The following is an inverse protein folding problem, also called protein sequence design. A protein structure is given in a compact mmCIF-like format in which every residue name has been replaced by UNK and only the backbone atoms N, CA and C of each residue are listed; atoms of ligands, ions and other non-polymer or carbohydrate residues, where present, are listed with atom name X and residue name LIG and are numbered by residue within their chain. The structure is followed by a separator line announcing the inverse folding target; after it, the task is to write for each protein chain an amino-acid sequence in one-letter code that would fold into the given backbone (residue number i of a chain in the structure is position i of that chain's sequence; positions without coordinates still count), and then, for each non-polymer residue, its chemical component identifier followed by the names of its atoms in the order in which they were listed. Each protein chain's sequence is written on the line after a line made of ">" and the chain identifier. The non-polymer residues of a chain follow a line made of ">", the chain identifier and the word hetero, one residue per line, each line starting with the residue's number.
data_IF_418572612380
#
_entry.id   IF_418572612380
#
_cell.length_a   1.000
_cell.length_b   1.000
_cell.length_c   1.000
_cell.angle_alpha   90.00
_cell.angle_beta   90.00
_cell.angle_gamma   90.00
#
_symmetry.space_group_name_H-M   'P 1'
#
loop_
_entity.id
_entity.type
_entity.pdbx_description
1 polymer ?
#
# COMPACT_ATOMS: atom_id res chain seq x y z
N UNK A 1 -1.78 -35.70 30.39
CA UNK A 1 -3.07 -35.50 29.46
C UNK A 1 -2.78 -36.06 28.04
N UNK A 2 -3.52 -36.50 27.15
CA UNK A 2 -2.92 -37.17 25.83
C UNK A 2 -3.40 -35.90 25.31
N UNK A 3 -2.03 -35.67 23.99
CA UNK A 3 -2.12 -34.38 22.84
C UNK A 3 -3.12 -34.22 22.56
N UNK A 4 -4.32 -32.98 22.26
CA UNK A 4 -5.12 -32.61 22.05
C UNK A 4 -4.69 -32.64 20.28
N UNK A 5 -5.66 -33.18 19.28
CA UNK A 5 -4.88 -33.00 17.92
C UNK A 5 -5.51 -31.20 17.54
N UNK A 6 -5.01 -31.13 16.51
CA UNK A 6 -4.86 -29.79 15.67
C UNK A 6 -6.81 -29.75 15.58
N UNK A 7 -7.15 -30.50 15.17
CA UNK A 7 -8.40 -30.83 14.46
C UNK A 7 -9.91 -30.58 15.80
N UNK A 8 -8.81 -30.87 16.77
CA UNK A 8 -10.02 -31.20 18.21
C UNK A 8 -9.90 -29.64 18.79
N UNK A 9 -8.86 -28.40 18.21
CA UNK A 9 -8.82 -27.33 18.94
C UNK A 9 -9.07 -26.22 18.00
N UNK A 10 -9.90 -26.51 16.87
CA UNK A 10 -11.09 -25.59 16.35
C UNK A 10 -12.37 -25.19 17.01
N UNK A 11 -11.83 -23.61 17.07
CA UNK A 11 -13.29 -23.23 17.70
C UNK A 11 -14.33 -23.58 16.66
N UNK A 12 -15.80 -23.63 17.24
CA UNK A 12 -16.64 -23.79 16.40
C UNK A 12 -17.14 -22.92 15.65
N UNK A 13 -17.65 -22.51 14.17
CA UNK A 13 -18.17 -21.51 13.70
C UNK A 13 -19.12 -20.93 13.96
N UNK A 14 -20.01 -20.99 14.96
CA UNK A 14 -20.56 -19.91 15.97
C UNK A 14 -20.11 -19.09 16.75
N UNK A 15 -18.83 -19.68 17.20
CA UNK A 15 -18.20 -18.73 17.90
C UNK A 15 -17.19 -17.73 16.98
N UNK A 16 -16.74 -18.15 15.91
CA UNK A 16 -15.67 -17.61 14.87
C UNK A 16 -16.16 -17.17 13.48
N UNK A 17 -17.36 -17.30 13.27
CA UNK A 17 -18.50 -16.57 11.71
C UNK A 17 -19.11 -16.08 12.47
N UNK A 18 -18.45 -14.11 13.37
CA UNK A 18 -19.79 -13.45 14.13
C UNK A 18 -19.20 -12.35 13.45
N UNK A 19 -20.28 -11.50 12.60
CA UNK A 19 -20.28 -10.12 12.57
C UNK A 19 -19.31 -9.42 13.08
N UNK A 20 -19.28 -9.23 14.57
CA UNK A 20 -18.97 -8.30 15.81
C UNK A 20 -17.27 -9.00 15.78
N UNK A 21 -17.13 -10.08 15.75
CA UNK A 21 -15.49 -10.62 15.58
C UNK A 21 -14.93 -10.33 14.04
N UNK A 22 -15.36 -10.53 13.07
CA UNK A 22 -14.83 -10.21 11.65
C UNK A 22 -14.55 -8.79 11.47
N UNK A 23 -15.65 -7.89 12.05
CA UNK A 23 -15.32 -6.36 12.09
C UNK A 23 -14.38 -5.98 13.15
N UNK A 24 -13.84 -6.48 14.32
CA UNK A 24 -12.83 -6.52 14.95
C UNK A 24 -11.39 -7.19 14.44
N UNK A 25 -10.91 -7.70 13.51
CA UNK A 25 -10.10 -8.43 13.16
C UNK A 25 -8.90 -7.44 12.84
N UNK A 26 -7.78 -7.67 13.99
CA UNK A 26 -6.42 -6.36 13.79
C UNK A 26 -5.58 -7.71 12.49
N UNK A 27 -4.94 -7.36 11.58
CA UNK A 27 -3.57 -8.16 11.64
C UNK A 27 -2.97 -9.05 12.37
N UNK A 28 -2.74 -9.75 11.62
CA UNK A 28 -2.00 -10.87 12.32
C UNK A 28 -0.97 -11.54 10.97
N UNK A 29 0.26 -12.68 11.94
CA UNK A 29 0.98 -13.90 10.52
C UNK A 29 0.35 -13.58 9.43
N UNK A 30 -0.59 -14.28 9.18
CA UNK A 30 -1.43 -14.56 8.22
C UNK A 30 -1.86 -12.92 7.08
N UNK A 31 -1.77 -12.09 7.32
CA UNK A 31 -2.41 -11.27 6.97
C UNK A 31 -1.61 -10.67 5.42
N UNK A 32 -1.85 -10.42 4.01
CA UNK A 32 -1.45 -10.20 3.21
C UNK A 32 -0.18 -9.20 2.94
N UNK A 33 0.05 -8.23 3.85
CA UNK A 33 1.13 -7.20 3.97
C UNK A 33 1.95 -7.97 4.43
N UNK A 34 2.07 -8.64 5.70
CA UNK A 34 2.61 -9.41 6.64
C UNK A 34 3.48 -10.13 6.00
N UNK A 35 2.68 -11.49 5.36
CA UNK A 35 3.29 -12.63 4.45
C UNK A 35 4.34 -11.74 3.32
N UNK A 36 3.98 -10.36 3.03
CA UNK A 36 4.66 -9.87 1.74
C UNK A 36 5.77 -9.33 2.27
N UNK A 37 5.64 -8.63 3.45
CA UNK A 37 6.78 -8.11 4.32
C UNK A 37 7.78 -9.05 4.69
N UNK A 38 7.52 -10.41 5.34
CA UNK A 38 8.48 -11.21 5.65
C UNK A 38 9.28 -11.84 4.61
N UNK A 39 8.49 -11.91 3.37
CA UNK A 39 9.21 -12.17 1.75
C UNK A 39 10.12 -11.49 1.54
N UNK A 40 9.88 -10.33 1.45
CA UNK A 40 10.82 -8.93 1.32
C UNK A 40 12.31 -9.08 2.01
N UNK A 41 11.87 -9.35 3.19
CA UNK A 41 12.78 -9.50 4.60
C UNK A 41 14.02 -10.96 3.88
N UNK A 42 13.07 -12.15 3.47
CA UNK A 42 13.85 -13.06 3.10
C UNK A 42 14.69 -13.36 2.27
N UNK A 43 14.40 -12.94 1.11
CA UNK A 43 14.36 -12.93 -0.23
C UNK A 43 15.68 -11.61 -0.39
N UNK A 44 15.47 -10.65 0.44
CA UNK A 44 16.60 -9.65 0.06
C UNK A 44 16.47 -8.31 -0.44
N UNK A 45 15.09 -8.00 -0.74
CA UNK A 45 14.48 -7.34 -2.00
C UNK A 45 15.40 -6.02 -2.07
N UNK A 46 15.90 -5.49 -3.02
CA UNK A 46 16.55 -4.46 -2.97
C UNK A 46 15.41 -2.74 -3.20
N UNK A 47 15.01 -2.48 -2.32
CA UNK A 47 14.15 -0.82 -3.14
C UNK A 47 14.90 0.74 -3.31
N UNK A 48 14.95 0.72 -4.39
CA UNK A 48 16.13 2.17 -4.51
C UNK A 48 14.98 3.57 -5.62
N UNK A 49 15.23 4.48 -5.38
CA UNK A 49 14.94 6.18 -6.03
C UNK A 49 15.36 5.72 -7.69
N UNK A 50 15.24 5.38 -8.75
CA UNK A 50 15.20 5.31 -9.66
C UNK A 50 15.39 6.54 -10.67
N UNK A 51 14.96 7.34 -10.05
CA UNK A 51 13.82 8.43 -10.66
C UNK A 51 12.97 9.54 -9.51
N UNK A 52 13.69 10.69 -9.32
CA UNK A 52 13.18 11.55 -8.25
C UNK A 52 13.16 12.73 -8.59
N UNK A 53 12.58 13.28 -9.72
CA UNK A 53 12.08 14.32 -10.15
C UNK A 53 10.82 15.36 -9.83
N UNK A 54 11.14 15.77 -8.44
CA UNK A 54 10.18 16.52 -7.92
C UNK A 54 10.56 18.23 -7.21
N UNK A 55 9.76 19.34 -7.97
CA UNK A 55 10.18 20.37 -7.32
C UNK A 55 10.18 21.05 -6.03
N UNK A 56 10.24 22.34 -5.96
CA UNK A 56 10.09 22.45 -4.32
C UNK A 56 9.21 22.42 -3.84
N UNK A 57 8.05 21.99 -4.31
CA UNK A 57 6.39 21.62 -3.92
C UNK A 57 6.36 20.59 -3.86
N UNK A 58 7.29 19.30 -4.31
CA UNK A 58 6.75 17.98 -4.60
C UNK A 58 6.38 17.78 -5.78
N UNK A 59 5.92 18.31 -6.60
CA UNK A 59 5.14 18.21 -7.59
C UNK A 59 6.15 17.86 -8.57
N UNK A 60 5.87 16.40 -10.06
CA UNK A 60 6.75 16.06 -10.54
C UNK A 60 6.79 14.10 -10.90
N UNK A 61 7.56 13.52 -11.03
CA UNK A 61 7.80 12.38 -10.97
C UNK A 61 8.69 11.45 -10.46
N UNK A 62 7.86 10.18 -9.89
CA UNK A 62 9.18 9.42 -9.32
C UNK A 62 9.25 8.14 -9.98
N UNK A 63 10.36 7.57 -9.83
CA UNK A 63 10.16 5.67 -10.13
C UNK A 63 11.01 5.27 -8.97
N UNK A 64 10.02 4.60 -8.37
CA UNK A 64 10.84 3.20 -7.23
C UNK A 64 11.03 1.89 -7.69
N UNK A 65 12.51 1.71 -8.11
CA UNK A 65 12.11 -0.06 -8.53
C UNK A 65 12.15 -0.66 -7.27
N UNK A 66 12.26 -1.67 -7.17
CA UNK A 66 12.20 -3.26 -6.71
C UNK A 66 12.69 -3.93 -7.07
N UNK A 67 13.91 -3.90 -6.92
CA UNK A 67 14.83 -5.67 -7.46
C UNK A 67 14.24 -6.82 -6.57
N UNK A 68 14.15 -8.12 -7.20
CA UNK A 68 13.80 -9.56 -6.36
C UNK A 68 14.98 -10.49 -7.24
N UNK A 69 14.80 -11.17 -6.24
CA UNK A 69 15.85 -12.69 -6.72
C UNK A 69 15.20 -12.91 -8.38
N UNK A 70 13.76 -12.77 -8.68
CA UNK A 70 13.16 -13.68 -9.73
C UNK A 70 13.17 -12.00 -10.84
N UNK A 71 13.57 -11.45 -10.89
CA UNK A 71 13.06 -10.05 -11.49
C UNK A 71 12.86 -8.54 -10.98
N UNK A 72 12.57 -7.66 -11.66
CA UNK A 72 11.90 -5.82 -11.23
C UNK A 72 10.55 -6.04 -11.31
N UNK A 73 10.16 -4.51 -10.65
CA UNK A 73 9.19 -4.15 -10.71
C UNK A 73 9.56 -2.37 -10.21
N UNK A 74 8.41 -1.77 -11.07
CA UNK A 74 8.75 -0.36 -10.84
C UNK A 74 7.23 0.32 -10.00
N UNK A 75 7.35 0.99 -9.15
CA UNK A 75 6.32 1.98 -9.16
C UNK A 75 6.37 3.24 -9.86
N UNK A 76 5.85 3.58 -10.67
CA UNK A 76 5.85 5.30 -11.38
C UNK A 76 4.53 6.04 -10.78
N UNK A 77 4.93 6.94 -10.13
CA UNK A 77 4.51 8.06 -9.50
C UNK A 77 3.83 8.94 -10.12
N UNK A 78 2.97 9.93 -10.24
CA UNK A 78 3.13 11.22 -10.51
C UNK A 78 2.16 12.21 -9.75
N UNK A 79 3.09 13.41 -9.19
CA UNK A 79 2.08 14.41 -8.00
C UNK A 79 2.42 15.61 -8.68
N UNK A 80 1.10 16.39 -8.44
CA UNK A 80 0.56 17.75 -9.23
C UNK A 80 -0.17 18.24 -8.13
N UNK A 81 -0.23 19.46 -8.71
CA UNK A 81 -0.69 20.51 -7.95
C UNK A 81 -2.19 20.70 -7.90
N UNK A 82 -3.17 20.61 -7.18
CA UNK A 82 -4.35 20.75 -7.33
C UNK A 82 -5.28 21.83 -6.52
N UNK A 83 -6.23 22.67 -7.05
CA UNK A 83 -6.52 23.18 -6.65
C UNK A 83 -7.33 23.01 -5.64
N UNK A 84 -7.29 24.25 -4.28
CA UNK A 84 -8.21 23.65 -3.13
C UNK A 84 -9.26 23.22 -3.24
N UNK A 85 -10.17 23.72 -4.41
CA UNK A 85 -11.79 23.41 -4.13
C UNK A 85 -11.92 22.56 -5.51
N UNK A 86 -11.02 21.56 -6.23
CA UNK A 86 -10.37 20.52 -6.88
C UNK A 86 -10.25 19.54 -6.09
N UNK A 87 -10.15 19.59 -4.93
CA UNK A 87 -10.29 18.69 -3.49
C UNK A 87 -11.25 18.30 -3.14
N UNK A 88 -11.57 16.69 -3.86
CA UNK A 88 -12.48 16.18 -2.90
C UNK A 88 -12.38 14.72 -2.42
N UNK A 89 -12.30 14.43 -1.53
CA UNK A 89 -12.18 13.25 -0.41
C UNK A 89 -13.50 12.35 -0.91
N UNK A 90 -13.89 12.31 -1.83
CA UNK A 90 -14.85 11.15 -2.33
C UNK A 90 -14.30 10.31 -3.64
N UNK A 91 -14.73 9.34 -3.71
CA UNK A 91 -14.23 7.92 -4.08
C UNK A 91 -14.63 8.63 -5.84
N UNK A 92 -15.97 9.43 -5.94
CA UNK A 92 -15.92 10.14 -7.38
C UNK A 92 -15.51 10.95 -7.58
N UNK A 93 -14.04 11.66 -7.11
CA UNK A 93 -13.33 12.89 -7.35
C UNK A 93 -12.57 12.45 -8.46
N UNK A 94 -12.15 13.82 -9.47
CA UNK A 94 -12.35 13.28 -10.71
C UNK A 94 -10.34 14.21 -10.82
N UNK A 95 -9.62 14.56 -9.49
CA UNK A 95 -8.60 14.89 -9.24
C UNK A 95 -8.10 14.21 -8.12
N UNK A 96 -6.62 13.62 -8.01
CA UNK A 96 -5.94 13.62 -6.73
C UNK A 96 -4.89 14.08 -7.32
N UNK A 97 -4.23 14.33 -5.81
CA UNK A 97 -2.70 14.57 -5.39
C UNK A 97 -1.71 13.92 -6.09
N UNK A 98 -1.91 12.45 -6.02
CA UNK A 98 -0.82 11.49 -6.77
C UNK A 98 -1.61 10.18 -7.27
N UNK A 99 -1.42 10.11 -8.59
CA UNK A 99 -1.38 8.94 -9.27
C UNK A 99 -0.25 7.93 -9.34
N UNK A 100 -0.45 6.61 -9.38
CA UNK A 100 0.64 5.43 -9.43
C UNK A 100 0.48 4.66 -10.36
N UNK A 101 1.34 3.76 -10.88
CA UNK A 101 1.19 2.43 -11.73
C UNK A 101 2.23 1.52 -11.50
N UNK A 102 2.15 0.59 -10.76
CA UNK A 102 3.05 -1.16 -10.71
C UNK A 102 3.54 -1.55 -12.07
N UNK A 103 4.55 -1.44 -12.67
CA UNK A 103 5.13 -2.19 -13.92
C UNK A 103 5.73 -3.03 -13.23
N UNK A 104 5.34 -4.46 -13.91
CA UNK A 104 6.68 -4.67 -14.07
C UNK A 104 7.72 -5.41 -15.13
N UNK A 105 8.95 -5.13 -14.16
CA UNK A 105 10.01 -4.64 -14.98
C UNK A 105 10.56 -3.33 -14.61
N UNK A 106 10.81 -2.81 -15.77
CA UNK A 106 11.68 -1.08 -15.68
C UNK A 106 10.67 -0.22 -16.75
N UNK A 107 10.91 1.07 -16.19
CA UNK A 107 9.73 1.53 -17.57
C UNK A 107 11.31 2.67 -18.24
N UNK A 108 11.14 3.07 -19.38
CA UNK A 108 12.13 3.78 -20.17
C UNK A 108 11.70 5.12 -20.22
N UNK A 109 12.05 5.99 -21.09
CA UNK A 109 11.44 7.56 -21.36
C UNK A 109 9.88 7.37 -22.01
N UNK A 110 10.11 6.73 -23.04
CA UNK A 110 8.51 6.69 -23.56
C UNK A 110 7.33 5.93 -22.96
N UNK A 111 7.86 4.68 -22.15
CA UNK A 111 7.00 4.32 -20.84
C UNK A 111 6.46 5.32 -19.70
N UNK A 112 7.67 6.17 -19.64
CA UNK A 112 7.12 7.09 -17.97
C UNK A 112 6.50 8.33 -19.30
N UNK A 113 6.38 8.78 -20.35
CA UNK A 113 5.63 10.27 -20.77
C UNK A 113 4.29 9.27 -21.45
N UNK A 114 3.96 8.04 -21.65
CA UNK A 114 2.91 7.04 -21.57
C UNK A 114 2.05 7.35 -20.62
N UNK A 115 2.60 6.61 -19.77
CA UNK A 115 2.09 6.87 -18.32
C UNK A 115 1.43 8.34 -17.72
N UNK A 116 2.57 9.07 -17.82
CA UNK A 116 2.13 10.88 -17.47
C UNK A 116 0.86 11.01 -18.04
N UNK A 117 0.65 10.67 -19.33
CA UNK A 117 -0.57 11.58 -20.29
C UNK A 117 -1.97 9.89 -19.79
N UNK A 118 -1.65 8.88 -19.22
CA UNK A 118 -2.81 8.39 -19.24
C UNK A 118 -3.29 7.75 -17.78
N UNK A 119 -2.10 7.81 -16.88
CA UNK A 119 -2.59 7.37 -15.09
C UNK A 119 -2.94 7.79 -14.54
N UNK A 120 -3.11 9.43 -14.63
CA UNK A 120 -4.43 10.20 -14.39
C UNK A 120 -5.87 10.41 -14.61
N UNK A 121 -5.45 9.65 -16.04
CA UNK A 121 -7.20 10.05 -16.84
C UNK A 121 -8.03 8.88 -16.40
N UNK A 122 -7.28 7.58 -15.75
CA UNK A 122 -8.27 6.47 -15.35
C UNK A 122 -9.26 6.04 -16.32
N UNK A 123 -10.53 5.56 -16.29
CA UNK A 123 -11.58 5.05 -16.98
C UNK A 123 -11.30 5.72 -18.28
N UNK A 124 -11.04 6.96 -18.62
CA UNK A 124 -10.62 7.65 -20.15
C UNK A 124 -8.87 7.80 -20.50
N UNK A 125 -8.43 7.24 -19.66
CA UNK A 125 -7.11 6.71 -19.80
C UNK A 125 -6.85 5.03 -20.00
N UNK A 126 -5.44 4.73 -20.53
CA UNK A 126 -5.14 3.61 -20.89
C UNK A 126 -4.23 3.18 -20.92
N UNK A 127 -3.69 1.52 -19.88
CA UNK A 127 -2.43 1.82 -19.69
C UNK A 127 -2.29 0.03 -20.47
N UNK A 128 -0.82 -0.44 -20.39
CA UNK A 128 -0.81 -1.70 -20.62
C UNK A 128 -0.68 -2.91 -19.79
N UNK A 129 -0.41 -3.93 -20.67
CA UNK A 129 -0.32 -5.52 -20.00
C UNK A 129 0.78 -5.50 -18.93
N UNK A 130 1.51 -4.29 -18.92
CA UNK A 130 3.25 -4.25 -18.60
C UNK A 130 2.61 -3.18 -17.42
N UNK A 131 1.76 -3.01 -16.81
CA UNK A 131 1.00 -2.44 -15.68
C UNK A 131 0.23 -3.44 -15.16
N UNK A 132 0.50 -3.31 -13.61
CA UNK A 132 -0.26 -4.48 -12.93
C UNK A 132 -1.04 -4.00 -11.79
N UNK A 133 -0.79 -2.30 -11.41
CA UNK A 133 -1.58 -2.33 -10.46
C UNK A 133 -1.85 -0.68 -10.66
N UNK A 134 -2.93 -0.06 -10.71
CA UNK A 134 -3.41 1.46 -10.85
C UNK A 134 -3.93 2.12 -9.52
N UNK A 135 -3.53 2.78 -8.83
CA UNK A 135 -3.64 3.45 -7.37
C UNK A 135 -3.63 5.05 -7.91
N UNK A 136 -4.07 5.58 -6.67
CA UNK A 136 -4.10 7.30 -6.64
C UNK A 136 -4.40 7.58 -4.91
N UNK A 137 -4.17 8.61 -4.72
CA UNK A 137 -3.91 9.16 -3.40
C UNK A 137 -3.85 10.41 -2.92
N UNK A 138 -4.68 10.99 -2.19
CA UNK A 138 -4.85 12.20 -1.95
C UNK A 138 -3.92 12.75 -0.33
N UNK A 139 -3.68 13.87 0.20
CA UNK A 139 -2.83 14.22 0.76
C UNK A 139 -4.16 14.40 2.13
N UNK A 140 -3.11 13.98 3.89
CA UNK A 140 -3.93 14.41 4.53
C UNK A 140 -3.51 15.88 5.24
N UNK A 141 -3.71 16.51 4.34
CA UNK A 141 -3.43 17.95 4.22
C UNK A 141 -2.81 18.94 5.73
N UNK A 142 -3.89 18.30 7.14
CA UNK A 142 -3.88 18.93 7.90
C UNK A 142 -2.25 18.20 8.47
N UNK A 143 -2.26 17.19 8.65
CA UNK A 143 -0.85 16.07 9.28
C UNK A 143 0.17 16.39 8.36
N UNK A 144 -0.36 16.53 7.21
CA UNK A 144 0.77 16.13 6.01
C UNK A 144 1.75 18.26 6.10
N UNK A 145 1.16 19.04 5.94
CA UNK A 145 1.90 20.35 6.53
C UNK A 145 2.38 20.54 8.28
N UNK A 146 1.65 19.95 9.04
CA UNK A 146 2.45 19.33 10.28
C UNK A 146 3.78 19.14 9.94
N UNK A 147 3.83 17.70 9.54
CA UNK A 147 5.44 17.26 9.47
C UNK A 147 5.95 17.91 8.62
N UNK A 148 6.04 18.54 7.89
CA UNK A 148 6.46 19.14 6.79
C UNK A 148 7.54 20.19 7.52
N UNK A 149 6.50 21.15 8.60
CA UNK A 149 6.99 22.41 9.31
C UNK A 149 7.99 22.05 10.29
N UNK A 150 8.06 20.65 11.59
CA UNK A 150 8.12 20.39 11.97
C UNK A 150 9.66 20.04 11.71
N UNK A 151 9.57 19.01 10.15
CA UNK A 151 11.27 18.95 9.73
C UNK A 151 12.29 19.80 9.01
N UNK A 152 10.95 20.79 8.65
CA UNK A 152 11.88 21.60 8.23
C UNK A 152 12.34 22.93 9.02
N UNK A 153 11.68 22.96 10.63
CA UNK A 153 12.44 23.24 11.46
C UNK A 153 13.28 22.80 12.17
N UNK A 154 13.20 21.90 11.93
CA UNK A 154 14.80 20.84 12.22
C UNK A 154 13.72 19.93 13.22
N UNK A 155 12.89 19.49 13.96
CA UNK A 155 12.23 18.62 15.11
C UNK A 155 11.44 17.74 14.19
N UNK A 156 11.61 16.88 15.12
CA UNK A 156 10.50 15.72 14.70
C UNK A 156 9.46 15.95 15.34
N UNK A 157 8.37 15.43 14.51
CA UNK A 157 6.84 15.66 15.12
C UNK A 157 6.18 15.18 15.92
N UNK A 158 5.74 15.63 16.91
CA UNK A 158 5.10 14.52 17.87
C UNK A 158 4.13 13.15 17.55
N UNK A 159 4.38 12.40 18.13
CA UNK A 159 4.14 11.09 18.14
C UNK A 159 2.29 11.09 18.51
N UNK A 160 1.85 11.53 19.39
CA UNK A 160 0.55 11.54 19.42
C UNK A 160 -0.32 11.95 18.54
N UNK A 161 -0.17 12.94 17.67
CA UNK A 161 -0.71 13.74 16.67
C UNK A 161 -0.73 12.89 15.58
N UNK A 162 0.51 11.85 14.93
CA UNK A 162 0.64 11.21 14.34
C UNK A 162 -0.31 9.89 14.32
N UNK A 163 -0.33 9.47 15.92
CA UNK A 163 -0.82 8.33 15.99
C UNK A 163 -2.93 8.21 15.67
N UNK A 164 -3.62 9.94 16.07
CA UNK A 164 -4.41 9.99 15.77
C UNK A 164 -5.10 10.09 14.32
N UNK A 165 -4.32 10.13 13.28
CA UNK A 165 -4.70 10.11 11.70
C UNK A 165 -3.76 8.77 11.59
N UNK A 166 -2.62 8.28 11.53
CA UNK A 166 -1.50 7.54 11.62
C UNK A 166 -1.48 7.40 10.10
N UNK A 167 -1.37 8.43 9.36
CA UNK A 167 -0.48 8.10 7.93
C UNK A 167 -1.07 9.75 7.02
N UNK A 168 0.22 10.33 6.03
CA UNK A 168 0.28 11.10 5.61
C UNK A 168 -0.38 11.20 4.55
N UNK A 169 -0.73 10.15 3.54
CA UNK A 169 -1.49 9.96 2.49
C UNK A 169 -1.84 9.05 2.41
N UNK A 170 -3.62 9.21 2.04
CA UNK A 170 -4.36 8.29 1.93
C UNK A 170 -4.99 7.51 0.22
N UNK A 171 -5.10 6.37 0.08
CA UNK A 171 -5.13 5.67 -1.07
C UNK A 171 -5.97 5.70 -1.21
N UNK A 172 -7.02 6.09 -2.78
CA UNK A 172 -8.67 6.01 -2.97
C UNK A 172 -8.99 4.91 -3.63
N UNK A 173 -7.92 4.28 -4.22
CA UNK A 173 -8.41 2.87 -4.98
C UNK A 173 -7.32 2.14 -5.31
N UNK A 174 -6.96 0.90 -5.48
CA UNK A 174 -5.90 0.04 -5.23
C UNK A 174 -5.84 -0.85 -6.57
N UNK A 175 -6.79 -1.12 -7.68
CA UNK A 175 -6.74 -2.12 -9.08
C UNK A 175 -5.43 -2.45 -9.55
N UNK A 176 -6.46 -4.15 -9.62
CA UNK A 176 -5.16 -5.14 -10.14
C UNK A 176 -6.03 -6.11 -10.49
N UNK A 177 -7.02 -5.60 -10.88
CA UNK A 177 -7.95 -6.82 -11.74
C UNK A 177 -7.88 -6.79 -13.54
N UNK A 178 -6.76 -6.20 -13.88
CA UNK A 178 -7.31 -5.92 -15.42
C UNK A 178 -7.78 -4.38 -16.19
N UNK A 179 -8.38 -4.01 -15.52
CA UNK A 179 -9.15 -2.86 -15.52
C UNK A 179 -8.41 -1.80 -15.78
N UNK A 180 -8.59 -0.80 -16.83
CA UNK A 180 -7.76 0.14 -17.74
C UNK A 180 -6.61 -0.48 -18.66
N UNK A 181 -7.16 -1.75 -19.23
CA UNK A 181 -6.39 -2.55 -19.88
C UNK A 181 -4.66 -2.73 -18.58
N UNK A 182 -4.94 -2.82 -17.97
CA UNK A 182 -3.96 -3.68 -16.94
C UNK A 182 -3.53 -5.37 -16.85
N UNK A 183 -2.37 -5.36 -16.75
CA UNK A 183 -2.11 -6.76 -16.39
C UNK A 183 -3.56 -7.63 -15.91
N UNK A 184 -3.92 -8.75 -16.49
CA UNK A 184 -4.74 -9.81 -15.99
C UNK A 184 -3.27 -10.50 -14.95
N UNK A 185 -4.22 -11.40 -13.93
CA UNK A 185 -3.79 -12.31 -12.87
C UNK A 185 -2.93 -13.30 -13.64
N UNK A 186 -2.94 -14.18 -14.90
CA UNK A 186 -2.20 -15.05 -15.17
C UNK A 186 -0.66 -14.53 -15.82
N UNK A 187 -0.88 -12.93 -16.45
CA UNK A 187 0.13 -12.73 -16.81
C UNK A 187 0.79 -11.74 -15.15
N UNK A 188 0.52 -11.48 -14.63
CA UNK A 188 1.10 -11.13 -13.38
C UNK A 188 1.96 -12.00 -12.62
N UNK A 189 1.29 -13.28 -12.46
CA UNK A 189 1.71 -14.14 -12.39
C UNK A 189 2.66 -15.38 -12.50
N UNK A 190 3.08 -14.73 -14.61
CA UNK A 190 3.92 -15.72 -14.93
C UNK A 190 5.10 -15.25 -14.56
N UNK A 191 5.69 -14.30 -15.05
CA UNK A 191 7.43 -14.04 -14.38
C UNK A 191 7.43 -14.64 -12.81
N UNK A 192 6.55 -15.03 -11.80
CA UNK A 192 7.02 -15.96 -10.83
C UNK A 192 6.96 -14.34 -9.60
N UNK A 193 7.11 -13.36 -9.86
CA UNK A 193 8.10 -12.05 -9.14
C UNK A 193 6.33 -11.85 -7.92
N UNK A 194 4.97 -11.80 -8.50
CA UNK A 194 3.94 -11.93 -7.18
C UNK A 194 3.41 -13.47 -7.86
N UNK A 195 3.22 -14.07 -6.39
CA UNK A 195 3.03 -15.67 -6.43
C UNK A 195 1.76 -16.20 -5.17
N UNK A 196 1.14 -14.64 -4.78
CA UNK A 196 0.08 -14.94 -4.06
C UNK A 196 -0.97 -13.87 -3.97
N UNK A 197 -2.49 -13.88 -3.87
CA UNK A 197 -3.00 -12.78 -4.42
C UNK A 197 -2.93 -10.98 -3.62
N UNK A 198 -3.05 -10.48 -4.59
CA UNK A 198 -2.42 -9.55 -3.43
C UNK A 198 -1.09 -8.86 -2.97
N UNK A 199 -0.28 -9.46 -3.29
CA UNK A 199 1.18 -9.24 -3.27
C UNK A 199 1.78 -8.18 -4.18
N UNK A 200 0.73 -7.83 -6.12
CA UNK A 200 1.50 -6.78 -6.36
C UNK A 200 1.04 -5.00 -5.76
N UNK A 201 -0.58 -5.47 -4.97
CA UNK A 201 -1.49 -4.48 -4.62
C UNK A 201 -0.72 -3.87 -3.20
N UNK A 202 -0.26 -4.76 -2.51
CA UNK A 202 0.00 -4.52 -1.21
C UNK A 202 1.64 -3.87 -1.38
N UNK A 203 2.20 -4.71 -2.28
CA UNK A 203 3.87 -3.84 -2.64
C UNK A 203 3.29 -2.48 -3.31
N UNK A 204 2.37 -2.01 -3.79
CA UNK A 204 1.81 -0.79 -4.25
C UNK A 204 1.69 0.07 -3.12
N UNK A 205 0.80 0.24 -2.56
CA UNK A 205 0.36 0.60 -1.04
C UNK A 205 1.53 0.67 -0.16
N UNK A 206 2.87 0.34 0.19
CA UNK A 206 3.60 0.03 0.66
C UNK A 206 4.61 0.98 0.15
N UNK A 207 4.92 0.41 -1.25
CA UNK A 207 5.90 2.00 -2.23
C UNK A 207 5.15 3.57 -2.02
N UNK A 208 4.26 3.39 -2.16
CA UNK A 208 3.00 4.74 -1.70
C UNK A 208 3.49 5.24 -0.27
N UNK A 209 3.53 4.22 0.37
CA UNK A 209 3.76 4.72 2.03
C UNK A 209 5.14 5.72 1.97
N UNK A 210 6.38 4.59 1.22
CA UNK A 210 7.93 5.37 1.00
C UNK A 210 7.71 6.39 0.58
N UNK A 211 6.74 6.68 -0.46
CA UNK A 211 6.88 7.82 -0.98
C UNK A 211 6.33 8.74 -0.84
N UNK A 212 5.64 9.01 0.70
CA UNK A 212 4.74 10.09 1.20
C UNK A 212 5.79 10.52 2.29
N UNK A 213 6.56 9.26 3.04
CA UNK A 213 7.62 9.43 3.57
C UNK A 213 8.99 10.52 2.76
N UNK A 214 9.01 10.31 2.03
CA UNK A 214 9.93 10.80 1.16
C UNK A 214 9.64 12.31 0.58
N UNK A 215 8.60 12.43 0.42
CA UNK A 215 7.77 13.60 -0.20
C UNK A 215 8.07 14.62 0.79
N UNK A 216 7.65 14.19 2.21
CA UNK A 216 7.73 15.47 3.18
C UNK A 216 9.27 15.77 3.35
N UNK A 217 10.22 14.59 3.96
CA UNK A 217 11.19 15.48 4.11
C UNK A 217 12.01 15.92 2.08
N UNK A 218 11.54 15.68 1.15
CA UNK A 218 12.11 16.50 0.42
C UNK A 218 11.34 18.10 0.02
N UNK A 219 9.76 18.31 0.85
CA UNK A 219 9.54 19.57 0.69
C UNK A 219 10.13 20.07 2.04
N UNK A 220 10.01 19.89 2.97
CA UNK A 220 11.09 20.34 4.32
C UNK A 220 12.45 20.67 3.90
N UNK A 221 12.83 19.82 3.22
CA UNK A 221 14.51 20.52 2.86
C UNK A 221 14.57 21.43 1.63
N UNK A 222 13.54 21.32 0.57
CA UNK A 222 13.87 22.33 0.15
C UNK A 222 12.67 23.90 1.13
N UNK A 223 11.81 23.36 1.97
CA UNK A 223 11.84 25.38 2.85
C UNK A 223 12.71 25.63 3.22
N UNK A 224 13.73 24.53 4.08
CA UNK A 224 14.85 25.09 5.24
C UNK A 224 15.68 24.48 4.25
N UNK A 225 16.91 24.81 3.36
CA UNK A 225 18.38 24.10 3.56
C UNK A 225 18.69 24.16 4.18
N UNK A 226 19.60 22.99 4.54
CA UNK A 226 21.00 23.59 5.70
C UNK A 226 20.20 22.72 6.73
N UNK A 227 18.65 23.09 7.48
CA UNK A 227 18.65 22.93 8.64
C UNK A 227 17.16 22.04 9.03
N UNK A 228 16.18 21.30 7.79
CA UNK A 228 15.97 20.40 7.90
C UNK A 228 16.46 19.01 8.37
N UNK A 229 15.42 18.25 8.85
CA UNK A 229 15.91 16.77 9.38
C UNK A 229 15.02 15.89 8.85
N UNK A 230 15.47 14.77 8.50
CA UNK A 230 14.55 13.80 7.89
C UNK A 230 14.18 12.88 9.39
N UNK A 231 12.81 12.33 8.67
CA UNK A 231 12.42 11.51 9.92
C UNK A 231 13.14 10.57 10.67
N UNK A 232 12.89 10.39 11.86
CA UNK A 232 13.71 9.14 12.86
C UNK A 232 13.05 7.85 12.10
N UNK A 233 13.99 6.95 12.23
CA UNK A 233 13.35 5.45 12.17
C UNK A 233 12.52 5.42 12.66
N UNK A 234 12.27 5.29 13.86
CA UNK A 234 11.10 4.73 14.74
C UNK A 234 9.98 5.69 14.40
N UNK A 235 9.88 6.76 13.97
CA UNK A 235 8.85 7.92 13.35
C UNK A 235 8.18 7.10 12.48
N UNK A 236 8.86 6.76 11.55
CA UNK A 236 8.96 6.35 9.70
C UNK A 236 8.00 4.86 10.09
N UNK A 237 8.34 4.19 11.26
CA UNK A 237 7.54 3.07 11.45
C UNK A 237 6.06 3.27 12.02
N UNK A 238 5.56 4.87 12.65
CA UNK A 238 4.09 5.15 12.69
C UNK A 238 3.13 5.21 11.38
N UNK A 239 3.66 5.61 10.44
CA UNK A 239 3.30 6.07 9.31
C UNK A 239 2.54 4.88 8.79
N UNK A 240 1.37 4.53 8.46
CA UNK A 240 0.60 4.22 7.31
C UNK A 240 0.45 4.41 6.06
N UNK A 241 -0.05 3.94 5.55
CA UNK A 241 -1.14 4.14 4.19
C UNK A 241 -2.56 4.40 4.61
N UNK A 242 -3.21 5.50 4.19
CA UNK A 242 -4.74 5.45 4.59
C UNK A 242 -5.14 4.79 3.33
N UNK A 243 -6.61 3.96 3.88
CA UNK A 243 -7.14 3.37 2.67
C UNK A 243 -8.62 4.14 2.91
N UNK A 244 -8.97 4.02 1.64
CA UNK A 244 -10.40 4.65 1.06
C UNK A 244 -11.29 3.22 1.11
N UNK A 245 -12.44 3.13 1.94
CA UNK A 245 -13.94 2.80 1.12
C UNK A 245 -13.69 1.21 0.96
N UNK A 246 -14.15 0.23 1.93
CA UNK A 246 -14.74 -0.74 2.02
C UNK A 246 -16.24 -0.92 1.30
N UNK A 247 -16.57 -0.04 0.27
CA UNK A 247 -17.68 -0.22 -0.07
C UNK A 247 -18.36 -1.14 -1.29
N UNK A 248 -16.98 -2.17 -1.45
CA UNK A 248 -17.26 -3.57 -2.28
C UNK A 248 -17.18 -4.35 -1.17
N UNK A 249 -16.71 -4.29 0.07
CA UNK A 249 -16.42 -5.52 0.89
C UNK A 249 -17.76 -5.77 1.62
N UNK A 250 -18.90 -4.96 1.67
CA UNK A 250 -20.16 -5.92 2.40
C UNK A 250 -20.38 -6.63 1.01
N UNK A 251 -20.84 -6.27 0.30
CA UNK A 251 -21.35 -7.18 -1.42
C UNK A 251 -20.50 -8.73 -1.16
N UNK A 252 -19.01 -8.09 -1.36
CA UNK A 252 -18.29 -9.18 -1.85
C UNK A 252 -18.36 -10.38 -0.45
N UNK A 253 -18.27 -10.34 0.86
CA UNK A 253 -18.41 -11.02 1.77
C UNK A 253 -19.73 -11.70 1.78
N UNK A 254 -21.07 -11.37 1.38
CA UNK A 254 -22.21 -11.36 1.26
C UNK A 254 -21.96 -12.37 -0.49
N UNK A 255 -21.33 -12.53 -1.51
CA UNK A 255 -21.39 -13.08 -3.02
C UNK A 255 -20.21 -14.02 -2.74
N UNK A 256 -19.39 -13.86 -1.57
CA UNK A 256 -18.13 -14.73 -1.41
C UNK A 256 -18.04 -15.92 0.09
N UNK A 257 -19.41 -16.04 0.45
CA UNK A 257 -19.17 -16.97 1.85
C UNK A 257 -18.01 -18.27 1.57
N UNK A 258 -17.88 -18.59 0.84
CA UNK A 258 -16.49 -19.75 0.62
C UNK A 258 -15.44 -19.48 0.42
N UNK A 259 -14.95 -18.44 -0.08
CA UNK A 259 -13.62 -17.91 0.32
C UNK A 259 -13.53 -17.10 1.81
N UNK A 260 -14.70 -16.09 2.36
CA UNK A 260 -14.40 -16.06 3.84
C UNK A 260 -14.11 -17.31 4.73
N UNK A 261 -15.05 -18.00 4.86
CA UNK A 261 -14.82 -19.36 5.37
C UNK A 261 -13.29 -19.88 5.08
N UNK A 262 -12.64 -19.79 3.99
CA UNK A 262 -11.54 -20.25 3.72
C UNK A 262 -10.34 -19.47 4.47
N UNK A 263 -10.45 -18.33 4.42
CA UNK A 263 -9.82 -16.97 5.36
C UNK A 263 -10.06 -17.71 6.83
N UNK A 264 -11.20 -17.70 7.53
CA UNK A 264 -10.94 -18.00 8.99
C UNK A 264 -11.05 -19.24 8.88
N UNK A 265 -11.23 -20.52 8.36
CA UNK A 265 -10.56 -21.92 8.46
C UNK A 265 -8.99 -21.72 8.97
N UNK A 266 -8.17 -21.28 8.05
CA UNK A 266 -7.05 -20.81 7.64
C UNK A 266 -6.35 -20.38 9.19
N UNK A 267 -6.97 -19.48 9.49
CA UNK A 267 -6.82 -18.47 10.47
C UNK A 267 -6.91 -19.73 11.67
N UNK A 268 -8.03 -20.38 12.12
CA UNK A 268 -8.14 -21.35 13.19
C UNK A 268 -7.31 -22.85 13.17
N UNK A 269 -6.84 -23.17 11.86
CA UNK A 269 -6.41 -24.17 11.98
C UNK A 269 -4.67 -23.54 12.61
N UNK A 270 -4.44 -22.22 12.30
CA UNK A 270 -2.88 -21.66 12.45
C UNK A 270 -3.20 -21.72 13.98
N UNK A 271 -3.98 -21.34 14.71
CA UNK A 271 -4.49 -21.21 15.91
C UNK A 271 -4.22 -22.30 16.56
N UNK A 272 -5.12 -23.64 16.38
CA UNK A 272 -5.14 -24.72 16.46
C UNK A 272 -3.90 -25.30 16.88
N UNK A 273 -3.14 -25.35 15.59
CA UNK A 273 -1.45 -25.62 15.48
C UNK A 273 -0.73 -25.23 16.44
N UNK A 274 -0.49 -24.12 16.79
CA UNK A 274 0.23 -23.57 17.93
C UNK A 274 -0.26 -23.90 19.19
N UNK A 275 -1.65 -23.88 19.58
CA UNK A 275 -1.85 -24.24 21.10
C UNK A 275 -1.59 -26.23 21.44
N UNK A 276 -1.87 -26.72 20.05
CA UNK A 276 -1.46 -27.87 19.89
C UNK A 276 0.35 -28.34 20.64
N UNK A 277 0.87 -27.46 20.28
CA UNK A 277 2.43 -27.31 20.69
C UNK A 277 2.53 -27.78 22.09
N UNK A 278 3.09 -28.35 23.13
CA UNK A 278 3.98 -28.82 24.33
C UNK A 278 3.86 -27.54 24.50
N UNK A 279 3.59 -27.60 26.26
CA UNK A 279 4.05 -25.76 26.87
C UNK A 279 5.50 -26.01 26.88
N UNK A 280 6.44 -24.96 26.82
CA UNK A 280 7.44 -24.67 26.61
C UNK A 280 7.99 -24.58 28.24
#
# INVERSE_FOLDING_TARGET
>A
MPARTATQLLRPPATVMRLQRLGSFHQTRLSFMRCLLRRIAQEDWRLTRALFELDANGYGTVVYRVKTPVGSCSLVGFSRQLEPEERNDRVIAEKWDTTFTLLLGEPDADDIERLRANVPLQEAGRVSARECVLSRANKSVRLFEYVVDCLAQGYQPNLQNIAEVGYLMRTTAVYGNGKFGLSDLSNTFAGGLFRRPFEAEMLTVYLIREFTLDLVEHIAAQRAPGQAVRLAVRQRRSFGIGNSTGLGMAPFLIAHPGLFHRWVYARETAIARVLALPAA
#
